data_IF_736768820300
#
_entry.id   IF_736768820300
#
_cell.length_a   1.000
_cell.length_b   1.000
_cell.length_c   1.000
_cell.angle_alpha   90.00
_cell.angle_beta   90.00
_cell.angle_gamma   90.00
#
_symmetry.space_group_name_H-M   'P 1'
#
loop_
_entity.id
_entity.type
_entity.pdbx_description
1 polymer ?
#
# COMPACT_ATOMS: atom_id res chain seq x y z
N UNK A 1 -19.12 -24.36 -23.88
CA UNK A 1 -17.73 -24.21 -24.20
C UNK A 1 -17.33 -22.89 -23.41
N UNK A 2 -16.89 -23.34 -21.93
CA UNK A 2 -16.17 -21.51 -21.88
C UNK A 2 -14.58 -21.60 -21.58
N UNK A 3 -14.46 -20.56 -22.74
CA UNK A 3 -13.30 -19.89 -22.71
C UNK A 3 -13.13 -19.35 -21.82
N UNK A 4 -12.27 -19.78 -20.69
CA UNK A 4 -11.78 -19.39 -19.40
C UNK A 4 -10.51 -18.46 -20.34
N UNK A 5 -10.70 -16.79 -20.15
CA UNK A 5 -9.64 -15.95 -20.79
C UNK A 5 -8.91 -16.19 -20.00
N UNK A 6 -7.73 -16.91 -20.21
CA UNK A 6 -6.42 -16.31 -19.35
C UNK A 6 -5.92 -15.03 -19.38
N UNK A 7 -6.23 -14.03 -18.40
CA UNK A 7 -5.75 -13.28 -18.13
C UNK A 7 -4.14 -13.25 -18.40
N UNK A 8 -3.44 -12.71 -19.34
CA UNK A 8 -2.24 -12.74 -19.29
C UNK A 8 -1.76 -11.54 -18.18
N UNK A 9 -1.51 -11.60 -17.38
CA UNK A 9 -0.67 -10.72 -16.51
C UNK A 9 0.06 -10.03 -17.17
N UNK A 10 0.27 -8.49 -17.39
CA UNK A 10 1.04 -7.51 -18.26
C UNK A 10 2.26 -7.95 -17.17
N UNK A 11 3.56 -8.49 -17.51
CA UNK A 11 4.43 -7.79 -16.87
C UNK A 11 5.68 -6.82 -16.72
N UNK A 12 4.80 -5.38 -17.39
CA UNK A 12 6.04 -4.25 -17.01
C UNK A 12 5.60 -3.88 -15.74
N UNK A 13 6.70 -3.01 -15.20
CA UNK A 13 7.20 -2.50 -14.20
C UNK A 13 5.65 -1.51 -13.66
N UNK A 14 5.02 -1.22 -14.53
CA UNK A 14 3.99 0.06 -14.29
C UNK A 14 2.18 -1.42 -13.98
N UNK A 15 2.20 -2.05 -14.69
CA UNK A 15 1.09 -3.23 -14.73
C UNK A 15 1.37 -3.55 -12.93
N UNK A 16 2.74 -4.36 -12.76
CA UNK A 16 2.85 -4.75 -11.49
C UNK A 16 2.52 -4.31 -10.30
N UNK A 17 3.00 -2.86 -10.49
CA UNK A 17 2.72 -1.74 -9.89
C UNK A 17 1.58 -1.51 -9.53
N UNK A 18 0.35 -1.40 -10.14
CA UNK A 18 -1.05 -1.20 -10.34
C UNK A 18 -1.90 -2.05 -9.81
N UNK A 19 -0.96 -3.34 -9.94
CA UNK A 19 -1.76 -4.53 -9.55
C UNK A 19 -1.40 -5.23 -7.64
N UNK A 20 -0.24 -4.87 -7.30
CA UNK A 20 0.14 -4.48 -5.79
C UNK A 20 -0.69 -3.32 -5.20
N UNK A 21 -0.80 -2.18 -5.27
CA UNK A 21 -1.60 -1.16 -5.33
C UNK A 21 -2.80 -1.85 -5.11
N UNK A 22 -3.18 -2.69 -5.55
CA UNK A 22 -5.04 -2.94 -6.07
C UNK A 22 -5.36 -4.02 -4.92
N UNK A 23 -3.93 -4.51 -4.81
CA UNK A 23 -4.11 -5.41 -3.68
C UNK A 23 -3.98 -5.61 -1.88
N UNK A 24 -3.01 -4.17 -2.14
CA UNK A 24 -3.18 -3.77 -0.47
C UNK A 24 -4.18 -3.17 -0.60
N UNK A 25 -4.73 -1.85 -1.79
CA UNK A 25 -5.91 -1.55 -1.34
C UNK A 25 -7.46 -2.37 -1.08
N UNK A 26 -7.08 -3.39 -1.01
CA UNK A 26 -8.31 -4.33 -1.35
C UNK A 26 -8.15 -4.75 0.36
N UNK A 27 -7.22 -4.84 1.14
CA UNK A 27 -6.48 -5.82 2.45
C UNK A 27 -6.85 -4.66 3.59
N UNK A 28 -6.49 -3.20 3.14
CA UNK A 28 -6.40 -2.35 3.63
C UNK A 28 -7.76 -1.22 4.04
N UNK A 29 -8.47 -0.90 4.81
CA UNK A 29 -9.41 -0.24 5.15
C UNK A 29 -8.93 1.32 5.63
N UNK A 30 -9.79 1.98 5.38
CA UNK A 30 -9.59 3.45 6.23
C UNK A 30 -10.27 3.39 7.91
N UNK A 31 -9.29 3.61 8.34
CA UNK A 31 -8.87 3.54 9.79
C UNK A 31 -8.57 2.46 10.51
N UNK A 32 -7.56 1.44 9.60
CA UNK A 32 -6.93 0.50 10.21
C UNK A 32 -5.44 0.42 10.57
N UNK A 33 -5.36 0.11 11.85
CA UNK A 33 -4.08 0.45 12.19
C UNK A 33 -2.83 -0.23 11.30
N UNK A 34 -1.70 0.31 10.91
CA UNK A 34 -0.78 0.03 10.12
C UNK A 34 0.58 0.52 10.48
N UNK A 35 1.47 -0.40 10.30
CA UNK A 35 2.84 -0.21 10.45
C UNK A 35 3.79 0.08 9.50
N UNK A 36 4.35 1.16 9.05
CA UNK A 36 4.79 1.69 7.75
C UNK A 36 6.30 1.70 8.49
N UNK A 37 7.14 0.66 6.91
CA UNK A 37 8.53 0.57 7.44
C UNK A 37 9.38 1.41 5.84
N UNK A 38 10.37 1.95 6.15
CA UNK A 38 11.51 1.88 4.88
C UNK A 38 12.77 0.63 5.21
N UNK A 39 13.04 0.52 3.84
CA UNK A 39 14.60 -0.21 3.72
C UNK A 39 15.20 0.70 4.27
N UNK A 40 16.54 0.48 5.37
CA UNK A 40 17.26 1.70 5.60
C UNK A 40 17.04 1.88 7.24
N UNK A 41 16.16 1.52 8.06
CA UNK A 41 15.29 2.23 9.20
C UNK A 41 15.05 3.48 9.18
N UNK A 42 15.24 4.38 8.28
CA UNK A 42 14.53 5.83 8.13
C UNK A 42 13.28 6.30 8.69
N UNK A 43 12.31 5.03 8.17
CA UNK A 43 10.90 5.33 8.80
C UNK A 43 10.71 3.71 9.40
N UNK A 44 10.25 3.97 10.53
CA UNK A 44 9.36 2.60 11.10
C UNK A 44 8.45 3.23 11.79
N UNK A 45 6.95 3.54 11.43
CA UNK A 45 6.18 4.08 12.62
C UNK A 45 5.03 3.48 12.47
N UNK A 46 4.04 3.18 13.53
CA UNK A 46 2.58 3.17 13.50
C UNK A 46 1.54 4.19 13.09
N UNK A 47 0.36 3.72 12.81
CA UNK A 47 -0.52 5.33 12.54
C UNK A 47 -1.89 4.56 11.98
N UNK A 48 -2.87 5.39 11.20
CA UNK A 48 -3.85 5.22 11.33
C UNK A 48 -3.82 5.35 9.78
N UNK A 49 -4.37 4.16 8.68
CA UNK A 49 -4.50 4.26 7.24
C UNK A 49 -5.42 5.53 6.44
N UNK A 50 -5.57 5.88 5.94
CA UNK A 50 -6.55 6.46 5.50
C UNK A 50 -6.76 6.15 3.90
N UNK A 51 -5.94 6.33 2.75
CA UNK A 51 -5.97 5.68 1.36
C UNK A 51 -4.71 5.73 0.98
N UNK A 52 -4.47 4.88 0.01
CA UNK A 52 -3.36 5.10 -0.86
C UNK A 52 -4.09 5.64 -2.64
N UNK A 53 -3.55 6.44 -3.05
CA UNK A 53 -3.44 7.20 -4.18
C UNK A 53 -2.09 8.04 -4.90
N UNK A 54 -1.92 7.62 -6.00
CA UNK A 54 -0.61 8.21 -7.09
C UNK A 54 0.23 7.54 -6.76
N UNK A 55 0.53 5.99 -6.14
CA UNK A 55 1.83 5.84 -5.67
C UNK A 55 2.24 6.58 -4.40
N UNK A 56 1.22 6.72 -3.21
CA UNK A 56 1.99 7.75 -2.05
C UNK A 56 0.22 6.84 -1.30
N UNK A 57 0.51 6.89 -0.06
CA UNK A 57 0.13 6.20 1.57
C UNK A 57 -0.44 7.51 1.75
N UNK A 58 -1.32 8.24 2.35
CA UNK A 58 -2.15 9.02 3.22
C UNK A 58 -1.90 7.82 4.53
N UNK A 59 -1.47 8.61 5.45
CA UNK A 59 -1.80 7.94 7.16
C UNK A 59 -1.59 9.45 8.16
N UNK A 60 -2.14 8.85 9.52
CA UNK A 60 -1.91 9.54 10.20
C UNK A 60 -0.77 9.08 11.21
N UNK A 61 0.50 9.13 11.90
CA UNK A 61 1.05 8.92 12.50
C UNK A 61 0.42 8.89 13.74
N UNK A 62 1.23 8.48 14.97
CA UNK A 62 0.52 7.97 16.47
C UNK A 62 0.57 9.53 17.54
N UNK A 63 1.29 10.96 17.13
CA UNK A 63 1.01 12.24 16.61
C UNK A 63 -0.34 12.86 16.43
N UNK A 64 -0.84 11.83 15.42
CA UNK A 64 -1.89 12.57 14.85
C UNK A 64 -1.48 13.45 13.47
N UNK A 65 -0.15 13.35 13.11
CA UNK A 65 0.32 14.44 11.79
C UNK A 65 -0.08 13.35 11.08
N UNK A 66 -0.91 14.16 9.46
CA UNK A 66 -0.98 13.86 8.39
C UNK A 66 -0.07 13.45 7.78
N UNK A 67 0.27 12.16 7.17
CA UNK A 67 1.75 11.86 6.74
C UNK A 67 1.80 11.99 5.19
N UNK A 68 2.67 11.95 4.29
CA UNK A 68 2.29 11.76 2.93
C UNK A 68 3.50 10.90 2.56
N UNK A 69 3.52 9.20 2.25
CA UNK A 69 4.68 8.64 2.08
C UNK A 69 4.73 7.74 0.49
N UNK A 70 5.59 7.81 0.04
CA UNK A 70 5.77 7.59 -1.28
C UNK A 70 5.92 5.68 -0.96
N UNK A 71 5.10 4.89 -1.95
CA UNK A 71 4.86 3.61 -1.67
C UNK A 71 6.45 2.90 -2.46
N UNK A 72 7.27 4.12 -2.76
CA UNK A 72 8.38 3.31 -3.57
C UNK A 72 9.39 2.77 -2.36
N UNK A 73 9.57 1.58 -2.36
CA UNK A 73 10.62 1.27 -1.07
C UNK A 73 10.55 1.43 0.52
N UNK A 74 8.85 1.16 0.68
CA UNK A 74 8.05 1.22 1.82
C UNK A 74 7.92 0.18 2.03
N UNK A 75 7.43 -0.89 3.20
CA UNK A 75 6.57 -1.89 3.58
C UNK A 75 5.87 -1.53 4.41
N UNK A 76 4.17 -2.05 4.23
CA UNK A 76 3.25 -1.68 4.88
C UNK A 76 2.67 -3.00 5.69
N UNK A 77 2.41 -3.18 6.89
CA UNK A 77 1.83 -4.05 7.38
C UNK A 77 0.40 -3.60 8.14
N UNK A 78 -0.42 -4.30 8.69
CA UNK A 78 -2.11 -4.00 8.91
C UNK A 78 -1.83 -4.66 10.62
N UNK A 79 -1.58 -3.85 11.37
CA UNK A 79 -1.79 -4.56 12.61
C UNK A 79 -3.20 -4.24 13.67
N UNK A 80 -3.49 -5.64 14.30
CA UNK A 80 -4.41 -5.93 14.66
C UNK A 80 -4.97 -5.72 16.17
#
# INVERSE_FOLDING_TARGET
MNKMKHQRLCECKNCKRKYVENQLCQLLKRGDRILVRSFGERLQKAGIYLLMKDNFLLWFDEKYELNHTSLQGIHIERLR
#
